data_IF_158156672631
#
_entry.id   IF_158156672631
#
_cell.length_a   1.000
_cell.length_b   1.000
_cell.length_c   1.000
_cell.angle_alpha   90.00
_cell.angle_beta   90.00
_cell.angle_gamma   90.00
#
_symmetry.space_group_name_H-M   'P 1'
#
loop_
_entity.id
_entity.type
_entity.pdbx_description
1 polymer ?
#
# COMPACT_ATOMS: atom_id res chain seq x y z
N UNK A 1 -22.97 -0.85 -2.04
CA UNK A 1 -21.71 0.16 -2.60
C UNK A 1 -20.77 -0.88 -3.05
N UNK A 2 -20.76 -0.33 -4.21
CA UNK A 2 -19.83 -0.88 -5.30
C UNK A 2 -18.43 -0.06 -5.36
N UNK A 3 -17.62 -0.96 -4.69
CA UNK A 3 -16.06 -0.96 -4.10
C UNK A 3 -16.10 -0.97 -6.28
N UNK A 4 -15.52 0.36 -6.50
CA UNK A 4 -14.93 0.91 -7.46
C UNK A 4 -14.03 -0.46 -8.25
N UNK A 5 -14.13 -0.97 -9.54
CA UNK A 5 -13.33 -1.59 -10.18
C UNK A 5 -11.92 -1.76 -10.14
N UNK A 6 -11.27 -2.17 -9.68
CA UNK A 6 -9.90 -2.95 -9.98
C UNK A 6 -9.47 -2.13 -11.30
N UNK A 7 -8.61 -0.98 -11.80
CA UNK A 7 -8.17 -0.38 -12.54
C UNK A 7 -7.18 -1.41 -13.35
N UNK A 8 -7.55 -2.01 -14.14
CA UNK A 8 -7.03 -2.90 -15.06
C UNK A 8 -6.14 -2.14 -15.28
N UNK A 9 -4.16 -2.13 -15.49
CA UNK A 9 -4.09 -0.84 -16.47
C UNK A 9 -3.53 -1.72 -17.89
N UNK A 10 -3.94 -0.82 -18.56
CA UNK A 10 -4.61 -1.08 -19.85
C UNK A 10 -3.45 -0.96 -20.69
N UNK A 11 -1.92 -0.56 -20.25
CA UNK A 11 -0.68 -0.63 -20.26
C UNK A 11 0.04 -0.49 -19.49
N UNK A 12 1.44 -0.73 -19.83
CA UNK A 12 2.59 -0.84 -19.07
C UNK A 12 3.11 0.38 -18.35
N UNK A 13 2.70 1.31 -18.97
CA UNK A 13 2.97 3.04 -18.55
C UNK A 13 1.99 3.50 -17.21
N UNK A 14 0.56 2.29 -17.26
CA UNK A 14 -0.26 2.26 -16.27
C UNK A 14 -0.41 1.69 -15.02
N UNK A 15 0.31 0.62 -15.46
CA UNK A 15 0.75 -0.16 -14.37
C UNK A 15 1.83 0.22 -13.29
N UNK A 16 2.62 1.07 -14.54
CA UNK A 16 4.25 1.08 -13.21
C UNK A 16 3.57 2.50 -12.29
N UNK A 17 2.88 3.21 -13.25
CA UNK A 17 2.07 4.27 -11.90
C UNK A 17 1.21 3.84 -10.91
N UNK A 18 0.30 2.99 -11.22
CA UNK A 18 -0.29 2.04 -10.31
C UNK A 18 0.33 1.27 -9.12
N UNK A 19 1.45 1.23 -9.61
CA UNK A 19 2.83 0.12 -8.81
C UNK A 19 3.07 1.21 -7.95
N UNK A 20 3.06 2.50 -8.90
CA UNK A 20 4.45 3.63 -7.68
C UNK A 20 3.16 4.18 -6.56
N UNK A 21 1.76 4.13 -7.07
CA UNK A 21 0.77 5.05 -5.84
C UNK A 21 0.81 3.49 -4.99
N UNK A 22 0.98 2.69 -5.34
CA UNK A 22 0.63 1.38 -4.15
C UNK A 22 1.35 1.14 -3.35
N UNK A 23 2.70 1.33 -3.92
CA UNK A 23 4.37 1.23 -3.12
C UNK A 23 4.67 2.32 -2.27
N UNK A 24 4.67 3.36 -3.13
CA UNK A 24 6.04 4.75 -2.91
C UNK A 24 4.66 5.63 -1.95
N UNK A 25 3.77 5.62 -2.08
CA UNK A 25 2.60 6.22 -1.65
C UNK A 25 2.72 6.59 -0.14
N UNK A 26 1.97 5.17 0.46
CA UNK A 26 2.06 4.28 1.88
C UNK A 26 3.69 4.18 1.89
N UNK A 27 4.39 4.21 1.46
CA UNK A 27 6.07 4.37 2.16
C UNK A 27 6.19 5.87 2.81
N UNK A 28 5.71 7.05 1.66
CA UNK A 28 6.25 7.88 1.91
C UNK A 28 5.43 8.23 3.28
N UNK A 29 4.20 8.16 3.32
CA UNK A 29 3.09 8.10 4.65
C UNK A 29 3.54 7.80 5.28
N UNK A 30 3.96 6.31 5.42
CA UNK A 30 4.78 5.77 6.70
C UNK A 30 6.18 6.55 7.55
N UNK A 31 7.06 6.75 5.98
CA UNK A 31 7.81 7.84 6.93
C UNK A 31 8.00 9.01 7.82
N UNK A 32 6.88 9.98 6.91
CA UNK A 32 6.03 11.22 7.40
C UNK A 32 6.07 10.95 8.86
N UNK A 33 4.69 10.18 8.81
CA UNK A 33 4.16 9.24 10.13
C UNK A 33 5.04 8.85 11.80
N UNK A 34 6.01 8.08 10.79
CA UNK A 34 7.27 7.46 11.53
C UNK A 34 8.11 8.54 12.56
N UNK A 35 8.56 9.53 11.92
CA UNK A 35 9.09 11.15 12.21
C UNK A 35 8.03 11.95 13.56
N UNK A 36 6.80 11.63 12.99
CA UNK A 36 5.42 12.77 13.74
C UNK A 36 5.39 12.21 14.45
N UNK A 37 5.00 11.04 15.28
CA UNK A 37 4.37 10.47 15.47
C UNK A 37 4.86 9.45 17.02
N UNK A 38 6.61 9.64 16.84
CA UNK A 38 7.83 9.09 17.56
C UNK A 38 7.31 8.87 19.12
N UNK A 39 6.66 10.77 19.41
CA UNK A 39 6.34 10.43 21.10
C UNK A 39 5.23 10.51 21.22
N UNK A 40 4.23 9.82 20.10
CA UNK A 40 3.07 8.84 20.73
C UNK A 40 2.97 7.83 20.70
N UNK A 41 3.21 6.58 21.52
CA UNK A 41 4.20 5.23 21.09
C UNK A 41 2.79 4.47 20.96
N UNK A 42 1.66 4.49 21.12
CA UNK A 42 0.46 4.34 20.86
C UNK A 42 0.01 4.56 19.31
N UNK A 43 0.03 5.63 19.07
CA UNK A 43 0.12 6.21 17.40
C UNK A 43 1.20 5.65 16.52
N UNK A 44 1.94 5.54 16.98
CA UNK A 44 3.61 5.28 16.23
C UNK A 44 3.34 3.28 15.96
N UNK A 45 2.98 2.69 17.17
CA UNK A 45 2.72 1.44 16.62
C UNK A 45 1.17 0.96 16.24
N UNK A 46 0.74 2.07 16.22
CA UNK A 46 -0.68 1.54 14.98
C UNK A 46 0.01 2.09 14.02
N UNK A 47 0.91 3.03 14.01
CA UNK A 47 0.85 3.01 12.04
C UNK A 47 1.97 1.78 11.64
N UNK A 48 2.97 1.54 12.80
CA UNK A 48 3.63 0.18 12.10
C UNK A 48 2.43 -0.60 11.92
N UNK A 49 1.58 -1.68 13.11
CA UNK A 49 0.70 -2.36 12.55
C UNK A 49 -0.07 -1.97 10.84
N UNK A 50 -0.69 -0.66 10.82
CA UNK A 50 -0.99 -0.55 9.71
C UNK A 50 -0.67 -0.93 8.08
N UNK A 51 1.01 -0.05 8.34
CA UNK A 51 1.59 -0.06 7.19
C UNK A 51 2.52 -1.78 6.83
N UNK A 52 2.69 -2.48 8.08
CA UNK A 52 2.64 -3.69 7.75
C UNK A 52 1.71 -4.58 7.72
N UNK A 53 0.62 -4.55 7.95
CA UNK A 53 -0.54 -5.12 7.26
C UNK A 53 -1.34 -5.10 5.91
N UNK A 54 -0.83 -3.32 5.69
CA UNK A 54 -0.69 -2.93 4.41
C UNK A 54 0.20 -3.66 3.21
N UNK A 55 1.36 -3.99 3.58
CA UNK A 55 2.47 -4.68 2.62
C UNK A 55 2.06 -5.75 2.63
N UNK A 56 1.78 -6.64 3.32
CA UNK A 56 1.39 -8.57 3.31
C UNK A 56 0.03 -8.32 2.45
N UNK A 57 -1.22 -7.24 2.56
CA UNK A 57 -1.94 -6.85 1.66
C UNK A 57 -1.32 -6.96 0.13
N UNK A 58 -0.66 -6.28 0.00
CA UNK A 58 -0.48 -5.88 -1.60
C UNK A 58 1.02 -7.34 -2.00
N UNK A 59 1.68 -7.32 -0.93
CA UNK A 59 2.24 -9.20 -1.21
C UNK A 59 1.40 -9.72 -1.94
N UNK A 60 -0.01 -10.73 -1.14
CA UNK A 60 -0.80 -11.55 -1.59
C UNK A 60 -1.50 -10.78 -2.56
N UNK A 61 -1.64 -9.75 -2.75
CA UNK A 61 -3.13 -9.22 -4.03
C UNK A 61 -1.96 -9.00 -4.80
N UNK A 62 -0.69 -8.91 -5.06
CA UNK A 62 0.22 -9.12 -6.32
C UNK A 62 0.52 -10.78 -6.55
N UNK A 63 1.13 -11.47 -5.46
CA UNK A 63 0.68 -12.89 -5.95
C UNK A 63 -0.65 -13.35 -6.89
N UNK A 64 -2.02 -13.54 -5.77
CA UNK A 64 -2.93 -13.84 -6.47
C UNK A 64 -3.11 -13.12 -7.74
N UNK A 65 -2.60 -12.05 -8.07
CA UNK A 65 -2.57 -11.45 -9.76
C UNK A 65 -2.05 -12.48 -10.71
N UNK A 66 -0.67 -12.59 -10.34
CA UNK A 66 0.71 -13.31 -11.07
C UNK A 66 -0.40 -15.17 -11.05
N UNK A 67 -0.77 -15.54 -10.23
CA UNK A 67 -0.57 -16.71 -10.07
C UNK A 67 -2.52 -17.32 -10.78
N UNK A 68 -3.07 -16.33 -10.67
CA UNK A 68 -4.57 -16.79 -11.14
C UNK A 68 -4.95 -15.89 -12.33
N UNK A 69 -4.01 -14.96 -12.46
CA UNK A 69 -4.32 -13.64 -13.95
C UNK A 69 -3.23 -14.48 -15.33
#
# INVERSE_FOLDING_TARGET
>A
MTLMLPVMPTNWLMGALVFSVILLMPTAVYFAGHSALKRFPKLFNALHWLFGAYLIYVIVAGMVTLLVS
#
